data_IF_291185773096
#
_entry.id   IF_291185773096
#
_cell.length_a   1.000
_cell.length_b   1.000
_cell.length_c   1.000
_cell.angle_alpha   90.00
_cell.angle_beta   90.00
_cell.angle_gamma   90.00
#
_symmetry.space_group_name_H-M   'P 1'
#
loop_
_entity.id
_entity.type
_entity.pdbx_description
1 polymer ?
#
# COMPACT_ATOMS: atom_id res chain seq x y z
N UNK A 1 4.92 -21.05 6.31
CA UNK A 1 3.54 -19.75 6.83
C UNK A 1 2.57 -20.40 5.53
N UNK A 2 0.99 -20.72 6.38
CA UNK A 2 0.27 -20.99 5.72
C UNK A 2 -0.90 -19.68 4.80
N UNK A 3 0.05 -18.18 5.22
CA UNK A 3 -0.10 -17.26 4.67
C UNK A 3 1.37 -16.51 4.27
N UNK A 4 1.16 -15.66 3.50
CA UNK A 4 2.53 -14.55 3.21
C UNK A 4 1.87 -13.49 2.65
N UNK A 5 2.90 -12.10 3.45
CA UNK A 5 1.85 -11.06 2.87
C UNK A 5 3.56 -10.44 2.50
N UNK A 6 3.31 -9.90 1.06
CA UNK A 6 3.99 -8.96 0.55
C UNK A 6 3.57 -7.78 0.25
N UNK A 7 4.48 -6.81 0.84
CA UNK A 7 3.92 -5.50 0.78
C UNK A 7 5.06 -4.44 0.22
N UNK A 8 4.58 -3.26 -0.36
CA UNK A 8 5.63 -2.42 -0.91
C UNK A 8 5.13 -1.63 -2.24
N UNK A 9 5.74 -0.51 -2.63
CA UNK A 9 5.51 0.47 -3.03
C UNK A 9 5.16 -0.44 -4.68
N UNK A 10 5.93 -0.82 -5.18
CA UNK A 10 6.49 -1.22 -6.63
C UNK A 10 5.91 -3.49 -7.19
N UNK A 11 5.00 -3.90 -6.17
CA UNK A 11 4.76 -5.26 -5.62
C UNK A 11 4.04 -5.69 -6.93
N UNK A 12 3.04 -4.50 -7.33
CA UNK A 12 2.33 -5.22 -8.47
C UNK A 12 3.24 -4.83 -10.22
N UNK A 13 3.95 -3.74 -9.70
CA UNK A 13 4.48 -3.26 -11.15
C UNK A 13 5.83 -4.55 -11.54
N UNK A 14 6.30 -4.97 -10.49
CA UNK A 14 7.24 -6.32 -10.64
C UNK A 14 6.77 -7.60 -11.55
N UNK A 15 6.69 -7.86 -12.78
CA UNK A 15 6.08 -8.29 -14.01
C UNK A 15 6.51 -9.94 -12.81
N UNK A 16 7.30 -10.55 -12.29
CA UNK A 16 8.27 -11.84 -11.59
C UNK A 16 7.15 -12.05 -10.46
N UNK A 17 6.35 -11.25 -9.61
CA UNK A 17 5.68 -10.89 -8.22
C UNK A 17 4.24 -10.70 -8.93
N UNK A 18 3.90 -9.88 -9.51
CA UNK A 18 2.38 -9.77 -9.38
C UNK A 18 1.79 -11.10 -10.01
N UNK A 19 2.46 -11.71 -11.03
CA UNK A 19 1.52 -13.12 -11.61
C UNK A 19 1.15 -14.69 -9.71
N UNK A 20 2.30 -14.19 -8.93
CA UNK A 20 2.35 -14.87 -8.32
C UNK A 20 1.51 -15.23 -6.75
N UNK A 21 0.72 -13.47 -6.70
CA UNK A 21 -0.27 -12.90 -5.70
C UNK A 21 -1.64 -13.68 -6.05
N UNK A 22 -2.22 -14.45 -5.26
CA UNK A 22 -3.63 -15.03 -4.78
C UNK A 22 -4.62 -13.69 -4.91
N UNK A 23 -3.90 -12.70 -3.76
CA UNK A 23 -4.66 -11.47 -3.52
C UNK A 23 -4.07 -10.20 -4.06
N UNK A 24 -4.57 -9.35 -4.74
CA UNK A 24 -4.02 -7.81 -4.68
C UNK A 24 -4.80 -6.81 -4.18
N UNK A 25 -4.00 -6.23 -2.94
CA UNK A 25 -4.90 -5.02 -2.05
C UNK A 25 -4.06 -4.14 -2.91
N UNK A 26 -4.53 -2.57 -2.52
CA UNK A 26 -4.72 -1.64 -2.63
C UNK A 26 -4.96 -0.66 -1.67
N UNK A 27 -4.10 -0.15 -0.78
CA UNK A 27 -4.41 1.07 0.04
C UNK A 27 -4.08 2.28 -0.50
N UNK A 28 -5.52 2.84 -0.71
CA UNK A 28 -5.49 4.04 -1.12
C UNK A 28 -6.04 5.18 0.03
N UNK A 29 -5.54 6.36 -0.44
CA UNK A 29 -5.54 7.61 0.69
C UNK A 29 -5.09 8.80 -0.08
N UNK A 30 -6.40 9.50 0.01
CA UNK A 30 -5.98 11.19 -0.66
C UNK A 30 -4.47 11.60 -0.26
N UNK A 31 -3.69 12.42 -1.62
CA UNK A 31 -3.09 12.74 -2.04
C UNK A 31 -1.85 13.84 -0.78
N UNK A 32 -3.12 14.86 -0.09
CA UNK A 32 -2.74 15.62 0.72
C UNK A 32 -2.35 14.77 2.07
N UNK A 33 -3.25 13.86 2.63
CA UNK A 33 -2.83 13.31 3.51
C UNK A 33 -1.50 12.26 3.23
N UNK A 34 -1.02 11.61 2.24
CA UNK A 34 -0.47 11.23 2.28
C UNK A 34 0.99 11.49 2.37
N UNK A 35 1.32 13.16 1.68
CA UNK A 35 2.34 14.16 2.13
C UNK A 35 2.09 14.20 3.27
N UNK A 36 1.23 14.84 3.86
CA UNK A 36 1.04 15.02 5.67
C UNK A 36 1.45 13.69 6.52
N UNK A 37 1.17 12.77 5.99
CA UNK A 37 1.78 11.83 6.74
C UNK A 37 3.20 11.62 6.55
N UNK A 38 3.57 11.18 5.37
CA UNK A 38 5.16 11.84 5.22
C UNK A 38 5.79 12.33 6.09
N UNK A 39 5.61 13.58 5.48
CA UNK A 39 6.19 15.06 6.53
C UNK A 39 6.34 14.13 7.83
N UNK A 40 5.10 13.97 8.45
CA UNK A 40 5.22 13.56 10.37
C UNK A 40 6.34 12.57 10.14
N UNK A 41 6.20 11.79 9.81
CA UNK A 41 7.29 10.50 10.00
C UNK A 41 8.78 10.88 9.69
N UNK A 42 8.90 11.54 8.18
CA UNK A 42 10.51 11.92 7.50
C UNK A 42 10.97 12.61 8.71
N UNK A 43 10.34 13.72 9.19
CA UNK A 43 10.68 14.17 10.27
C UNK A 43 11.11 14.07 11.49
N UNK A 44 9.96 12.75 11.83
CA UNK A 44 10.17 12.06 13.44
C UNK A 44 11.38 11.24 13.19
N UNK A 45 11.51 10.31 12.52
CA UNK A 45 12.21 8.98 12.39
C UNK A 45 13.58 8.96 11.56
N UNK A 46 13.15 9.96 10.94
CA UNK A 46 14.74 10.20 9.98
C UNK A 46 15.50 11.54 9.63
N UNK A 47 15.17 12.49 10.62
CA UNK A 47 15.72 13.63 10.54
C UNK A 47 15.66 14.52 9.27
N UNK A 48 14.76 14.40 7.93
CA UNK A 48 14.81 15.31 7.08
C UNK A 48 14.03 16.05 7.17
N UNK A 49 14.83 17.47 7.02
CA UNK A 49 14.02 18.29 6.77
C UNK A 49 13.00 18.79 5.58
N UNK A 50 11.96 19.80 6.34
CA UNK A 50 10.66 20.10 5.51
C UNK A 50 11.03 20.44 3.47
N UNK A 51 12.32 21.35 3.59
CA UNK A 51 12.33 20.96 2.27
C UNK A 51 12.94 20.60 1.39
N UNK A 52 13.79 18.92 1.87
CA UNK A 52 14.21 18.13 1.56
C UNK A 52 12.70 16.99 1.11
N UNK A 53 12.22 16.92 1.91
CA UNK A 53 10.98 15.99 2.10
C UNK A 53 10.03 16.61 0.66
N UNK A 54 9.96 17.85 0.48
CA UNK A 54 8.93 18.35 -0.65
C UNK A 54 9.83 17.96 -1.98
N UNK A 55 10.92 18.20 -1.49
CA UNK A 55 11.84 17.97 -3.13
C UNK A 55 12.13 17.10 -3.48
N UNK A 56 11.68 16.12 -2.67
CA UNK A 56 11.64 14.60 -2.94
C UNK A 56 10.73 14.27 -3.68
N UNK A 57 9.49 14.63 -2.80
CA UNK A 57 7.98 14.21 -3.42
C UNK A 57 7.86 14.93 -4.31
N UNK A 58 8.01 15.97 -4.82
CA UNK A 58 7.60 16.71 -6.37
C UNK A 58 8.81 15.94 -7.15
N UNK A 59 9.97 16.17 -7.31
CA UNK A 59 10.80 15.53 -8.21
C UNK A 59 10.94 13.77 -8.48
N UNK A 60 10.82 13.36 -7.46
CA UNK A 60 10.81 11.86 -7.60
C UNK A 60 9.36 11.29 -7.14
N UNK A 61 8.68 10.96 -5.98
CA UNK A 61 7.93 10.30 -5.38
C UNK A 61 6.46 10.46 -6.08
N UNK A 62 6.21 11.57 -6.61
CA UNK A 62 4.55 11.67 -6.88
C UNK A 62 4.43 11.59 -8.64
N UNK A 63 5.77 11.68 -9.39
CA UNK A 63 5.81 11.31 -10.57
C UNK A 63 6.13 9.72 -10.51
N UNK A 64 6.58 8.79 -9.44
CA UNK A 64 7.11 7.11 -9.29
C UNK A 64 5.72 6.77 -9.04
N UNK A 65 4.99 7.34 -8.20
CA UNK A 65 3.79 6.91 -7.68
C UNK A 65 2.85 7.18 -9.16
N UNK A 66 2.21 8.54 -10.03
CA UNK A 66 1.51 8.31 -11.31
C UNK A 66 2.01 7.21 -12.31
N UNK A 67 3.12 7.39 -12.24
CA UNK A 67 3.73 6.49 -13.61
C UNK A 67 3.71 4.94 -13.06
N UNK A 68 4.17 4.79 -11.79
CA UNK A 68 4.21 2.83 -12.25
C UNK A 68 3.15 1.99 -10.66
N UNK A 69 2.82 2.96 -9.98
CA UNK A 69 2.02 2.49 -8.93
C UNK A 69 0.29 2.82 -9.12
N UNK A 70 -0.10 3.75 -9.13
CA UNK A 70 -0.94 4.08 -9.39
C UNK A 70 -2.38 3.47 -10.46
N UNK A 71 -1.57 3.13 -11.53
CA UNK A 71 -2.24 2.37 -12.86
C UNK A 71 -2.79 1.42 -12.08
N UNK A 72 -1.78 0.96 -11.11
CA UNK A 72 -2.42 -0.85 -10.64
C UNK A 72 -3.11 -0.77 -9.40
N UNK A 73 -4.01 0.80 -9.06
CA UNK A 73 -5.30 0.70 -8.35
C UNK A 73 -6.36 0.20 -9.15
N UNK A 74 -6.69 -0.01 -10.37
CA UNK A 74 -7.88 -0.44 -10.74
C UNK A 74 -7.52 -1.87 -11.31
N UNK A 75 -6.46 -2.17 -11.28
CA UNK A 75 -5.91 -3.89 -11.52
C UNK A 75 -6.04 -4.59 -10.10
N UNK A 76 -6.13 -4.13 -8.48
CA UNK A 76 -6.17 -4.49 -7.74
C UNK A 76 -7.08 -4.97 -7.22
N UNK A 77 -7.34 -6.69 -6.93
CA UNK A 77 -8.80 -7.36 -6.81
C UNK A 77 -9.72 -6.46 -5.64
N UNK A 78 -9.00 -5.78 -4.47
CA UNK A 78 -9.43 -4.86 -3.59
C UNK A 78 -8.78 -3.63 -3.25
N UNK A 79 -9.60 -2.42 -3.21
CA UNK A 79 -9.77 -1.11 -2.60
C UNK A 79 -9.79 -0.60 -1.28
N UNK A 80 -8.74 -0.58 -0.31
CA UNK A 80 -8.77 -0.30 1.30
C UNK A 80 -8.06 0.87 1.39
N UNK A 81 -9.89 2.05 1.34
CA UNK A 81 -9.50 3.33 1.62
C UNK A 81 -9.08 3.43 3.07
N UNK A 82 -8.26 4.42 3.18
CA UNK A 82 -6.96 4.89 4.55
C UNK A 82 -6.96 5.97 5.11
N UNK A 83 -8.07 7.01 4.10
CA UNK A 83 -8.65 8.42 4.93
C UNK A 83 -8.67 8.48 5.64
N UNK A 84 -9.07 7.70 6.88
CA UNK A 84 -9.48 8.08 8.18
C UNK A 84 -8.35 7.10 9.18
N UNK A 85 -8.89 5.47 9.09
CA UNK A 85 -8.11 4.88 9.37
C UNK A 85 -8.37 3.60 8.36
N UNK A 86 -7.88 2.29 8.49
CA UNK A 86 -8.22 1.22 7.77
C UNK A 86 -9.03 0.08 8.48
N UNK A 87 -9.85 0.09 9.72
CA UNK A 87 -10.12 -0.81 10.84
C UNK A 87 -10.87 -1.88 9.96
N UNK A 88 -11.87 -1.36 9.06
CA UNK A 88 -12.96 -1.72 7.81
C UNK A 88 -12.50 -2.52 7.17
N UNK A 89 -11.58 -2.36 6.88
CA UNK A 89 -11.06 -2.97 5.66
C UNK A 89 -10.08 -3.91 6.13
N UNK A 90 -9.33 -4.18 7.53
CA UNK A 90 -9.08 -5.34 7.98
C UNK A 90 -9.82 -6.07 8.19
N UNK A 91 -10.96 -6.22 9.36
CA UNK A 91 -11.64 -6.85 9.30
C UNK A 91 -12.19 -7.39 8.37
N UNK A 92 -12.65 -7.02 7.15
CA UNK A 92 -13.08 -7.78 6.15
C UNK A 92 -11.91 -8.70 5.65
N UNK A 93 -10.32 -8.24 6.02
CA UNK A 93 -9.31 -8.95 5.44
C UNK A 93 -9.52 -10.13 6.42
N UNK A 94 -9.50 -9.87 7.70
CA UNK A 94 -9.49 -10.86 8.98
C UNK A 94 -10.56 -12.04 8.41
N UNK A 95 -11.86 -11.72 7.85
CA UNK A 95 -12.41 -12.79 7.58
C UNK A 95 -12.70 -13.39 6.34
N UNK A 96 -11.86 -13.04 5.73
CA UNK A 96 -11.41 -13.29 4.62
C UNK A 96 -10.30 -14.69 4.32
N UNK A 97 -9.16 -13.95 5.03
CA UNK A 97 -8.26 -15.08 5.39
C UNK A 97 -8.84 -16.54 6.10
N UNK A 98 -9.09 -15.85 7.39
CA UNK A 98 -9.68 -17.14 8.26
C UNK A 98 -10.47 -18.21 7.81
N UNK A 99 -11.67 -17.77 6.21
CA UNK A 99 -12.08 -18.42 6.08
C UNK A 99 -11.04 -19.55 4.77
N UNK A 100 -10.09 -18.79 4.13
CA UNK A 100 -9.15 -19.67 3.49
C UNK A 100 -8.37 -20.70 4.37
N UNK A 101 -7.76 -20.32 5.09
CA UNK A 101 -7.21 -20.95 6.47
C UNK A 101 -8.23 -22.23 6.98
N UNK A 102 -9.24 -22.17 7.10
CA UNK A 102 -10.49 -23.42 7.57
C UNK A 102 -10.72 -24.50 6.65
N UNK A 103 -10.84 -24.28 5.29
CA UNK A 103 -10.08 -25.07 4.04
C UNK A 103 -9.07 -26.11 4.27
N UNK A 104 -8.00 -25.36 4.78
CA UNK A 104 -6.67 -25.86 4.72
C UNK A 104 -6.21 -26.98 5.83
N UNK A 105 -7.23 -27.11 6.88
CA UNK A 105 -6.89 -27.89 8.44
C UNK A 105 -7.81 -28.85 8.29
N UNK A 106 -8.45 -29.80 6.79
CA UNK A 106 -9.02 -30.48 6.56
C UNK A 106 -7.60 -31.77 6.22
#
# INVERSE_FOLDING_TARGET
>A
APVIIIEGLFVFHFKKIAPLLDLKIFINAKEDLKIIRRIVRDQAEREDPLEGVLYKYQHHVSPAFEKYILPYRDEADIVVNNNRDFERGLEVMKGFLKSKLKDVVL
#
